data_IF_703897018567
#
_entry.id   IF_703897018567
#
_cell.length_a   1.000
_cell.length_b   1.000
_cell.length_c   1.000
_cell.angle_alpha   90.00
_cell.angle_beta   90.00
_cell.angle_gamma   90.00
#
_symmetry.space_group_name_H-M   'P 1'
#
loop_
_entity.id
_entity.type
_entity.pdbx_description
1 polymer ?
#
# COMPACT_ATOMS: atom_id res chain seq x y z
N UNK A 1 14.07 -7.96 9.49
CA UNK A 1 13.51 -6.61 8.71
C UNK A 1 12.34 -6.45 9.76
N UNK A 2 12.11 -5.55 10.49
CA UNK A 2 10.83 -5.64 11.10
C UNK A 2 10.05 -5.43 10.36
N UNK A 3 8.84 -5.63 9.98
CA UNK A 3 7.66 -4.89 9.06
C UNK A 3 6.49 -4.18 9.77
N UNK A 4 7.27 -3.57 11.19
CA UNK A 4 6.06 -2.79 11.86
C UNK A 4 5.84 -1.26 11.27
N UNK A 5 6.98 -0.89 10.11
CA UNK A 5 6.41 0.63 9.66
C UNK A 5 6.11 0.92 8.26
N UNK A 6 5.54 -0.31 7.35
CA UNK A 6 4.84 -0.24 6.34
C UNK A 6 3.27 1.29 6.76
N UNK A 7 3.23 2.00 6.54
CA UNK A 7 1.91 2.48 6.60
C UNK A 7 2.20 3.80 4.76
N UNK A 8 0.65 4.70 4.96
CA UNK A 8 0.61 5.32 3.78
C UNK A 8 0.17 6.65 4.22
N UNK A 9 0.73 7.81 3.20
CA UNK A 9 0.12 8.91 3.43
C UNK A 9 -1.34 8.96 2.24
N UNK A 10 -2.13 10.24 2.50
CA UNK A 10 -3.51 10.10 1.19
C UNK A 10 -3.48 11.67 1.37
N UNK A 11 -3.57 12.04 0.10
CA UNK A 11 -4.14 13.30 0.05
C UNK A 11 -4.18 14.03 -1.81
N UNK A 12 -5.65 14.35 -1.84
CA UNK A 12 -5.82 14.86 -3.13
C UNK A 12 -5.82 13.55 -4.07
N UNK A 13 -6.20 12.39 -3.91
CA UNK A 13 -6.14 10.77 -4.97
C UNK A 13 -5.25 10.47 -4.70
N UNK A 14 -3.89 11.11 -4.20
CA UNK A 14 -2.71 10.15 -4.28
C UNK A 14 -2.73 9.14 -2.84
N UNK A 15 -2.14 7.97 -3.40
CA UNK A 15 -1.44 7.16 -2.23
C UNK A 15 0.11 7.15 -2.51
N UNK A 16 0.39 7.85 -1.23
CA UNK A 16 1.92 7.09 -0.93
C UNK A 16 2.08 6.01 0.35
N UNK A 17 3.05 5.08 -0.16
CA UNK A 17 3.24 4.03 0.72
C UNK A 17 4.67 4.38 1.00
N UNK A 18 4.46 4.18 2.35
CA UNK A 18 5.99 4.43 3.57
C UNK A 18 6.57 3.40 4.06
N UNK A 19 7.54 3.18 3.84
CA UNK A 19 8.64 2.24 4.78
C UNK A 19 9.41 3.23 5.94
N UNK A 20 9.31 3.13 6.86
CA UNK A 20 10.43 3.62 8.02
C UNK A 20 9.89 4.93 7.66
N UNK A 21 9.24 5.66 7.54
CA UNK A 21 8.45 6.99 7.27
C UNK A 21 9.13 7.71 5.61
N UNK A 22 9.88 7.37 4.87
CA UNK A 22 10.32 7.54 3.30
C UNK A 22 9.25 6.70 2.99
N UNK A 23 8.61 7.61 1.93
CA UNK A 23 7.92 7.40 0.32
C UNK A 23 8.46 6.22 -0.49
N UNK A 24 8.38 5.04 -0.30
CA UNK A 24 9.15 4.16 -1.50
C UNK A 24 7.90 3.66 -2.50
N UNK A 25 6.87 3.99 -2.71
CA UNK A 25 6.00 4.09 -3.89
C UNK A 25 4.67 4.72 -3.61
N UNK A 26 4.19 5.65 -4.76
CA UNK A 26 3.00 6.81 -4.92
C UNK A 26 2.65 6.70 -6.27
N UNK A 27 0.94 6.24 -6.20
CA UNK A 27 0.37 6.41 -7.22
C UNK A 27 -1.40 7.27 -6.90
N UNK A 28 -2.17 7.35 -7.97
CA UNK A 28 -3.81 7.46 -7.87
C UNK A 28 -4.27 6.62 -7.94
N UNK A 29 -5.20 7.22 -7.16
CA UNK A 29 -6.05 5.45 -5.89
C UNK A 29 -6.61 5.21 -7.15
N UNK A 30 -7.01 6.14 -8.58
CA UNK A 30 -7.80 5.33 -9.60
C UNK A 30 -7.02 4.80 -10.64
N UNK A 31 -5.40 4.63 -10.81
CA UNK A 31 -4.38 3.92 -11.20
C UNK A 31 -4.78 2.33 -10.45
N UNK A 32 -5.76 1.80 -10.90
CA UNK A 32 -5.71 -0.04 -11.15
C UNK A 32 -4.63 -0.14 -10.83
N UNK A 33 -3.95 -0.58 -12.03
CA UNK A 33 -2.72 -0.92 -12.22
C UNK A 33 -1.61 -0.86 -11.34
N UNK A 34 -1.55 0.52 -10.76
CA UNK A 34 -0.43 0.92 -9.79
C UNK A 34 -0.95 0.46 -8.43
N UNK A 35 -1.92 0.67 -8.33
CA UNK A 35 -2.63 -0.57 -7.05
C UNK A 35 -2.44 -1.77 -6.76
N UNK A 36 -2.83 -2.45 -8.20
CA UNK A 36 -2.63 -3.91 -8.23
C UNK A 36 -1.22 -4.37 -7.59
N UNK A 37 -0.51 -3.78 -8.41
CA UNK A 37 1.42 -3.99 -8.29
C UNK A 37 2.00 -3.42 -6.78
N UNK A 38 1.19 -2.69 -6.40
CA UNK A 38 1.43 -2.20 -4.94
C UNK A 38 0.99 -3.27 -3.61
N UNK A 39 -0.51 -3.76 -3.67
CA UNK A 39 -1.14 -4.85 -3.38
C UNK A 39 -0.11 -6.60 -3.37
N UNK A 40 0.13 -6.63 -4.75
CA UNK A 40 1.01 -7.70 -4.94
C UNK A 40 2.62 -8.09 -4.06
N UNK A 41 3.24 -6.82 -4.28
CA UNK A 41 4.73 -6.32 -3.88
C UNK A 41 4.29 -6.35 -2.14
N UNK A 42 3.34 -5.70 -1.15
CA UNK A 42 3.09 -5.79 0.26
C UNK A 42 3.06 -7.24 0.33
N UNK A 43 2.15 -8.05 -0.53
CA UNK A 43 2.28 -9.40 0.04
C UNK A 43 3.33 -10.17 -0.39
N UNK A 44 4.24 -9.63 -1.33
CA UNK A 44 5.64 -10.15 -1.61
C UNK A 44 6.60 -10.12 0.20
N UNK A 45 6.47 -9.43 0.39
CA UNK A 45 7.28 -9.04 1.69
C UNK A 45 6.71 -9.14 3.00
N UNK A 46 5.77 -9.85 3.23
CA UNK A 46 4.70 -10.53 4.11
C UNK A 46 3.93 -9.88 5.11
N UNK A 47 3.49 -8.99 4.75
CA UNK A 47 1.77 -8.57 4.56
C UNK A 47 1.10 -8.74 4.56
N UNK A 48 -0.12 -8.69 5.47
CA UNK A 48 -1.25 -9.65 6.02
C UNK A 48 -2.90 -8.88 5.01
N UNK A 49 -3.58 -9.70 4.39
CA UNK A 49 -4.57 -8.98 3.68
C UNK A 49 -5.37 -7.02 4.64
N UNK A 50 -6.04 -7.56 5.82
CA UNK A 50 -5.96 -6.15 6.48
C UNK A 50 -4.96 -5.19 6.51
N UNK A 51 -3.92 -5.34 6.20
CA UNK A 51 -2.66 -4.64 6.43
C UNK A 51 -2.52 -3.97 5.04
N UNK A 52 -2.54 -4.87 4.14
CA UNK A 52 -2.64 -4.47 2.40
C UNK A 52 -3.11 -3.64 2.56
N UNK A 53 -4.63 -3.93 2.59
CA UNK A 53 -6.08 -3.09 2.06
C UNK A 53 -5.98 -1.75 2.78
N UNK A 54 -5.71 -1.58 4.18
CA UNK A 54 -5.61 -0.31 4.89
C UNK A 54 -4.31 0.77 4.47
N UNK A 55 -3.17 -0.12 3.37
CA UNK A 55 -2.37 0.65 3.14
C UNK A 55 -3.06 1.07 1.57
N UNK A 56 -3.03 0.38 1.01
CA UNK A 56 -3.72 0.61 -0.37
C UNK A 56 -4.82 1.23 -0.51
N UNK A 57 -5.31 1.83 0.65
CA UNK A 57 -6.81 2.21 0.58
C UNK A 57 -7.80 1.04 -0.34
N UNK A 58 -8.21 -0.27 -0.26
CA UNK A 58 -8.98 -1.32 -0.76
C UNK A 58 -9.69 -2.04 -0.13
N UNK A 59 -10.71 -2.67 -0.63
CA UNK A 59 -11.49 -3.57 0.64
C UNK A 59 -10.47 -4.80 0.42
N UNK A 60 -10.52 -5.55 1.88
CA UNK A 60 -9.87 -6.57 2.28
C UNK A 60 -10.20 -8.31 0.94
N UNK A 61 -11.34 -7.65 0.54
CA UNK A 61 -11.57 -8.74 -0.76
C UNK A 61 -11.25 -8.29 -1.72
N UNK A 62 -10.23 -7.13 -1.84
CA UNK A 62 -9.50 -7.07 -3.23
C UNK A 62 -8.17 -7.08 -3.32
N UNK A 63 -7.67 -7.96 -2.05
CA UNK A 63 -5.98 -8.35 -1.43
C UNK A 63 -6.17 -10.09 -1.28
#
# INVERSE_FOLDING_TARGET
MDPTTVTSLFSGGQVRILVHGHVVYEYQEDDLTHRDLAVIGLRRIGLRGKRIAMVCRVSESEV
#
